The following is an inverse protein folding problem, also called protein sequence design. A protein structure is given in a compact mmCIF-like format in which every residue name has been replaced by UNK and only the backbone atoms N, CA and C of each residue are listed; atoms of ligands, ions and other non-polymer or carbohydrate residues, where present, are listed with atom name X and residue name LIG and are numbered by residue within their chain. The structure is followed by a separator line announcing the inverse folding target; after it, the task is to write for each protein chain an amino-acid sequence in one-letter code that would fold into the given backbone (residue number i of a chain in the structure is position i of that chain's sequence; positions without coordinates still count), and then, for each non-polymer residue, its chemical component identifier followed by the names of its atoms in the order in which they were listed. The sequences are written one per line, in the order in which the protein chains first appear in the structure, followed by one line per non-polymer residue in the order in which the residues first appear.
data_IF_097631100059
#
_entry.id   IF_097631100059
#
_cell.length_a   1.000
_cell.length_b   1.000
_cell.length_c   1.000
_cell.angle_alpha   90.00
_cell.angle_beta   90.00
_cell.angle_gamma   90.00
#
_symmetry.space_group_name_H-M   'P 1'
#
loop_
_entity.id
_entity.type
_entity.pdbx_description
1 polymer ?
#
# COMPACT_ATOMS: atom_id res chain seq x y z
N UNK A 1 -32.63 -8.14 -11.90
CA UNK A 1 -33.00 -6.61 -11.62
C UNK A 1 -32.28 -5.58 -12.08
N UNK A 2 -32.82 -5.49 -13.02
CA UNK A 2 -32.08 -4.50 -14.07
C UNK A 2 -31.47 -3.06 -13.24
N UNK A 3 -32.51 -2.52 -12.14
CA UNK A 3 -32.81 -1.43 -11.32
C UNK A 3 -30.95 -1.60 -10.35
N UNK A 4 -31.24 -3.05 -9.74
CA UNK A 4 -30.52 -3.37 -8.80
C UNK A 4 -29.09 -3.51 -9.19
N UNK A 5 -28.96 -3.98 -10.56
CA UNK A 5 -27.67 -4.37 -11.28
C UNK A 5 -26.88 -2.64 -11.41
N UNK A 6 -27.95 -1.41 -11.96
CA UNK A 6 -27.33 -0.16 -12.05
C UNK A 6 -26.50 0.12 -11.02
N UNK A 7 -27.76 0.07 -10.12
CA UNK A 7 -26.93 0.92 -8.48
C UNK A 7 -26.04 0.00 -7.87
N UNK A 8 -25.58 -1.51 -8.47
CA UNK A 8 -24.61 -2.05 -7.47
C UNK A 8 -22.92 -1.79 -8.70
N UNK A 9 -23.43 -1.37 -9.77
CA UNK A 9 -22.48 -1.07 -11.22
C UNK A 9 -22.16 0.62 -10.36
N UNK A 10 -23.06 1.25 -10.63
CA UNK A 10 -22.41 2.45 -9.60
C UNK A 10 -21.62 2.74 -8.32
N UNK A 11 -21.93 1.59 -7.46
CA UNK A 11 -21.12 1.61 -6.24
C UNK A 11 -19.95 1.05 -6.42
N UNK A 12 -19.56 -0.24 -7.44
CA UNK A 12 -18.71 -0.52 -7.69
C UNK A 12 -17.88 0.61 -7.97
N UNK A 13 -18.44 1.47 -9.27
CA UNK A 13 -17.48 2.50 -9.81
C UNK A 13 -16.78 3.64 -8.31
N UNK A 14 -17.92 4.08 -7.92
CA UNK A 14 -17.60 4.58 -6.78
C UNK A 14 -16.30 4.28 -5.50
N UNK A 15 -16.45 3.03 -5.09
CA UNK A 15 -15.70 2.10 -4.64
C UNK A 15 -13.98 2.03 -5.27
N UNK A 16 -14.13 1.68 -6.65
CA UNK A 16 -13.15 1.61 -7.77
C UNK A 16 -12.61 3.25 -7.67
N UNK A 17 -12.77 4.31 -7.60
CA UNK A 17 -12.55 5.38 -7.62
C UNK A 17 -11.85 5.91 -6.08
N UNK A 18 -12.82 5.54 -5.23
CA UNK A 18 -11.83 5.84 -4.37
C UNK A 18 -10.92 5.15 -3.52
N UNK A 19 -10.61 3.57 -4.42
CA UNK A 19 -9.52 3.01 -4.16
C UNK A 19 -8.35 3.95 -4.97
N UNK A 20 -8.73 4.50 -5.99
CA UNK A 20 -7.74 5.66 -6.71
C UNK A 20 -7.12 6.76 -6.29
N UNK A 21 -8.32 7.36 -5.67
CA UNK A 21 -7.91 8.58 -4.76
C UNK A 21 -7.62 8.21 -3.53
N UNK A 22 -6.36 7.33 -3.44
CA UNK A 22 -6.01 7.22 -2.14
C UNK A 22 -5.04 8.43 -1.56
N UNK A 23 -4.93 9.25 -0.52
CA UNK A 23 -4.36 10.19 0.26
C UNK A 23 -2.64 9.79 0.47
N UNK A 24 -1.96 8.98 -0.50
CA UNK A 24 -0.69 8.71 -0.67
C UNK A 24 -0.80 6.99 -0.66
N UNK A 25 1.00 6.91 -0.57
CA UNK A 25 1.69 5.46 -0.35
C UNK A 25 2.42 5.19 0.63
N UNK A 26 2.25 4.60 1.51
CA UNK A 26 2.75 4.17 2.39
C UNK A 26 3.77 2.75 2.19
N UNK A 27 5.36 2.98 2.68
CA UNK A 27 6.07 1.70 2.54
C UNK A 27 6.11 1.00 3.49
N UNK A 28 5.70 -0.32 4.06
CA UNK A 28 5.73 -1.27 5.31
C UNK A 28 7.28 -2.41 5.10
N UNK A 29 7.72 -1.96 5.94
CA UNK A 29 8.71 -3.27 6.05
C UNK A 29 8.31 -4.14 7.30
N UNK A 30 8.17 -5.09 7.26
CA UNK A 30 8.19 -6.42 8.57
C UNK A 30 8.63 -7.44 8.52
N UNK A 31 9.50 -7.45 9.54
CA UNK A 31 10.52 -8.54 10.14
C UNK A 31 8.95 -9.47 10.96
N UNK A 32 9.35 -10.64 10.21
CA UNK A 32 8.18 -11.84 10.51
C UNK A 32 8.97 -12.31 11.89
N UNK A 33 10.25 -12.36 12.09
CA UNK A 33 11.39 -12.73 13.63
C UNK A 33 10.70 -11.83 14.92
N UNK A 34 11.19 -10.94 14.53
CA UNK A 34 10.47 -10.05 16.03
C UNK A 34 8.79 -9.28 16.09
N UNK A 35 7.81 -9.30 14.91
CA UNK A 35 6.98 -9.33 14.60
C UNK A 35 6.91 -7.52 14.94
N UNK A 36 7.89 -6.90 14.30
CA UNK A 36 8.39 -5.51 14.09
C UNK A 36 7.68 -5.02 12.70
N UNK A 37 6.71 -3.54 13.29
CA UNK A 37 6.20 -3.18 11.60
C UNK A 37 6.80 -1.62 11.63
N UNK A 38 7.59 -1.65 10.19
CA UNK A 38 7.89 -0.12 10.41
C UNK A 38 7.20 0.40 9.41
N UNK A 39 6.70 1.89 9.32
CA UNK A 39 5.72 2.43 8.70
C UNK A 39 6.68 3.47 7.49
N UNK A 40 7.00 3.79 6.15
CA UNK A 40 7.69 4.87 5.81
C UNK A 40 6.48 6.07 4.73
N UNK A 41 6.54 7.25 4.96
CA UNK A 41 5.54 7.86 4.09
C UNK A 41 4.73 9.09 4.63
N UNK A 42 3.61 9.67 4.43
CA UNK A 42 3.41 8.95 2.80
C UNK A 42 3.73 9.75 1.78
N UNK A 43 3.97 8.65 0.90
CA UNK A 43 4.60 9.37 -0.74
C UNK A 43 4.02 8.98 -1.68
N UNK A 44 4.12 9.93 -2.97
CA UNK A 44 3.45 9.70 -3.97
C UNK A 44 3.44 8.60 -4.89
N UNK A 45 3.02 7.98 -5.52
CA UNK A 45 3.25 6.24 -5.80
C UNK A 45 4.48 5.43 -7.00
N UNK A 46 5.30 6.85 -7.50
CA UNK A 46 6.55 6.25 -7.54
C UNK A 46 8.02 6.88 -6.53
N UNK A 47 7.54 8.01 -5.81
CA UNK A 47 8.14 7.91 -4.94
C UNK A 47 8.59 6.72 -3.95
N UNK A 48 7.20 5.98 -3.57
CA UNK A 48 7.35 5.09 -3.09
C UNK A 48 7.91 3.73 -3.26
N UNK A 49 6.92 3.44 -5.09
CA UNK A 49 7.96 2.07 -5.24
C UNK A 49 9.79 2.18 -5.25
N UNK A 50 10.14 3.69 -5.36
CA UNK A 50 11.83 3.60 -5.16
C UNK A 50 12.55 3.41 -3.82
N UNK A 51 11.57 4.36 -3.09
CA UNK A 51 11.63 3.66 -1.33
C UNK A 51 11.98 2.20 -0.72
N UNK A 52 10.68 1.62 -1.60
CA UNK A 52 10.43 0.23 -1.11
C UNK A 52 11.69 -0.55 -2.14
N UNK A 53 12.69 0.08 -2.94
CA UNK A 53 13.03 -0.66 -3.60
C UNK A 53 14.75 -0.45 -2.70
N UNK A 54 14.73 0.41 -2.17
CA UNK A 54 15.93 1.06 -1.22
C UNK A 54 16.16 0.31 -0.41
N UNK A 55 14.89 0.19 0.53
CA UNK A 55 14.66 -0.72 1.64
C UNK A 55 15.15 -2.24 0.96
N UNK A 56 14.75 -3.18 0.12
CA UNK A 56 15.10 -4.18 -0.47
C UNK A 56 16.31 -4.42 -0.20
N UNK A 57 16.91 -3.15 -1.26
CA UNK A 57 18.49 -3.64 -1.55
C UNK A 57 19.09 -3.27 -0.14
N UNK A 58 18.99 -2.62 0.93
CA UNK A 58 19.30 -1.99 2.00
C UNK A 58 19.48 -3.04 2.90
N UNK A 59 18.44 -4.30 3.12
CA UNK A 59 17.36 -5.47 3.74
C UNK A 59 18.61 -6.59 3.47
N UNK A 60 18.84 -6.76 1.83
CA UNK A 60 19.44 -7.67 0.94
C UNK A 60 21.28 -7.62 1.49
N UNK A 61 21.89 -6.41 1.67
CA UNK A 61 22.50 -6.11 2.39
C UNK A 61 22.78 -6.46 3.42
N UNK A 62 22.00 -6.20 4.48
CA UNK A 62 22.23 -6.42 6.01
C UNK A 62 22.08 -8.03 6.48
N UNK A 63 21.95 -8.96 5.31
CA UNK A 63 21.31 -10.27 5.84
C UNK A 63 19.81 -10.00 6.18
N UNK A 64 19.04 -9.51 6.14
CA UNK A 64 17.99 -9.23 6.68
C UNK A 64 16.49 -10.05 5.60
N UNK A 65 16.67 -11.18 5.05
CA UNK A 65 16.07 -11.58 3.83
C UNK A 65 14.92 -12.06 4.32
N UNK A 66 14.49 -12.55 5.32
CA UNK A 66 12.97 -12.22 5.96
C UNK A 66 12.40 -11.12 6.10
N UNK A 67 12.80 -9.91 6.20
CA UNK A 67 12.00 -8.85 6.10
C UNK A 67 11.22 -8.66 4.61
N UNK A 68 9.81 -8.47 5.00
CA UNK A 68 9.50 -8.37 3.87
C UNK A 68 8.81 -6.69 3.63
N UNK A 69 8.89 -6.08 2.34
CA UNK A 69 8.49 -4.76 2.01
C UNK A 69 7.41 -4.45 1.09
N UNK A 70 6.42 -4.02 1.10
CA UNK A 70 5.32 -3.69 0.42
C UNK A 70 5.13 -2.16 0.65
N UNK A 71 4.76 -2.19 -0.66
CA UNK A 71 3.62 -0.63 -0.61
C UNK A 71 2.47 -0.81 -1.16
N UNK A 72 1.32 -0.11 0.42
CA UNK A 72 0.19 0.22 0.92
C UNK A 72 -0.18 1.41 0.01
N UNK A 73 -1.54 1.68 -0.16
CA UNK A 73 -2.24 2.56 -0.67
C UNK A 73 -2.74 3.30 1.28
N UNK A 74 -2.71 4.29 1.41
CA UNK A 74 -3.06 4.74 2.81
C UNK A 74 -4.55 5.85 2.01
N UNK A 75 -5.35 5.44 3.30
CA UNK A 75 -6.99 6.02 3.20
C UNK A 75 -6.87 6.49 4.35
N UNK A 76 -7.20 7.78 4.67
CA UNK A 76 -8.03 8.23 5.87
C UNK A 76 -8.94 7.66 6.34
N UNK A 77 -9.47 7.49 7.43
CA UNK A 77 -10.64 6.83 8.16
C UNK A 77 -11.21 8.25 8.55
N UNK A 78 -12.74 8.19 7.76
CA UNK A 78 -13.48 9.63 7.96
C UNK A 78 -14.84 8.98 8.38
#
# INVERSE_FOLDING_TARGET
MPENTASEEATLIAAAEKLTQCDGYVVLAVDPQTGEVDAHGPYDGLTATVKADQLRHDFDRGGLEDVSVGVVRLHNAT
#
